data_IF_201313344230
#
_entry.id   IF_201313344230
#
_cell.length_a   1.000
_cell.length_b   1.000
_cell.length_c   1.000
_cell.angle_alpha   90.00
_cell.angle_beta   90.00
_cell.angle_gamma   90.00
#
_symmetry.space_group_name_H-M   'P 1'
#
loop_
_entity.id
_entity.type
_entity.pdbx_description
1 polymer ?
#
# COMPACT_ATOMS: atom_id res chain seq x y z
N UNK A 1 -2.64 19.13 9.93
CA UNK A 1 -1.66 20.74 9.74
C UNK A 1 -1.53 20.77 8.19
N UNK A 2 -1.07 22.01 7.85
CA UNK A 2 -1.52 22.23 6.19
C UNK A 2 -0.48 21.41 5.36
N UNK A 3 0.47 20.71 5.57
CA UNK A 3 0.96 19.51 4.97
C UNK A 3 0.08 18.47 4.43
N UNK A 4 -0.40 17.85 5.88
CA UNK A 4 -1.51 16.64 6.30
C UNK A 4 -2.77 17.25 5.02
N UNK A 5 -3.23 18.33 5.40
CA UNK A 5 -4.49 18.59 4.52
C UNK A 5 -3.81 18.73 3.24
N UNK A 6 -2.91 19.25 2.70
CA UNK A 6 -2.35 19.07 1.29
C UNK A 6 -2.29 17.91 0.93
N UNK A 7 -1.79 16.70 1.49
CA UNK A 7 -1.89 15.91 1.33
C UNK A 7 -3.24 14.66 1.38
N UNK A 8 -3.94 15.22 2.26
CA UNK A 8 -5.31 14.63 1.73
C UNK A 8 -6.00 14.93 0.89
N UNK A 9 -5.79 15.89 0.38
CA UNK A 9 -6.44 16.71 -0.96
C UNK A 9 -5.88 16.00 -2.15
N UNK A 10 -4.65 15.64 -2.26
CA UNK A 10 -4.11 14.76 -3.46
C UNK A 10 -4.43 13.20 -2.92
N UNK A 11 -4.64 13.09 -1.93
CA UNK A 11 -5.44 11.41 -2.02
C UNK A 11 -6.60 11.44 -2.73
N UNK A 12 -7.58 12.67 -2.25
CA UNK A 12 -9.07 12.60 -2.87
C UNK A 12 -8.42 12.54 -4.31
N UNK A 13 -7.17 13.18 -4.93
CA UNK A 13 -7.10 12.85 -6.49
C UNK A 13 -6.74 11.85 -6.71
N UNK A 14 -6.15 11.50 -6.21
CA UNK A 14 -5.77 9.50 -6.45
C UNK A 14 -7.20 8.58 -6.40
N UNK A 15 -7.95 9.03 -5.64
CA UNK A 15 -9.61 8.70 -6.19
C UNK A 15 -10.71 9.04 -7.08
N UNK A 16 -9.92 10.23 -7.93
CA UNK A 16 -10.40 10.66 -8.93
C UNK A 16 -10.14 10.14 -10.61
N UNK A 17 -11.08 10.22 -11.72
CA UNK A 17 -10.55 10.24 -13.44
C UNK A 17 -9.64 9.79 -13.56
N UNK A 18 -8.54 10.25 -13.15
CA UNK A 18 -7.17 10.66 -13.52
C UNK A 18 -6.24 10.21 -12.21
N UNK A 19 -5.98 8.80 -12.14
CA UNK A 19 -5.02 8.30 -10.73
C UNK A 19 -3.76 8.54 -11.13
N UNK A 20 -3.62 7.58 -12.31
CA UNK A 20 -2.16 7.56 -12.94
C UNK A 20 -1.24 9.00 -13.04
N UNK A 21 -1.75 10.20 -13.21
CA UNK A 21 -1.23 11.41 -13.55
C UNK A 21 -1.43 11.61 -11.92
N UNK A 22 -1.57 11.84 -10.99
CA UNK A 22 -1.34 11.23 -9.81
C UNK A 22 -0.56 10.63 -9.02
N UNK A 23 -0.38 9.69 -9.48
CA UNK A 23 0.91 8.39 -9.32
C UNK A 23 1.92 9.49 -9.44
N UNK A 24 2.54 9.62 -10.71
CA UNK A 24 3.57 10.00 -11.48
C UNK A 24 4.29 11.22 -10.86
N UNK A 25 2.79 12.22 -9.99
CA UNK A 25 3.24 13.67 -9.45
C UNK A 25 3.78 13.10 -8.03
N UNK A 26 3.33 12.32 -7.61
CA UNK A 26 3.92 11.77 -6.33
C UNK A 26 5.07 11.24 -6.62
N UNK A 27 5.27 10.16 -7.01
CA UNK A 27 6.35 10.05 -7.46
C UNK A 27 7.78 10.96 -8.04
N UNK A 28 7.71 12.04 -8.88
CA UNK A 28 8.13 13.26 -8.55
C UNK A 28 8.16 13.84 -7.31
N UNK A 29 7.84 14.27 -6.45
CA UNK A 29 8.08 14.49 -5.25
C UNK A 29 9.23 14.23 -4.22
N UNK A 30 8.66 12.66 -4.56
CA UNK A 30 9.77 12.04 -3.88
C UNK A 30 11.16 11.61 -4.05
N UNK A 31 11.27 11.99 -5.47
CA UNK A 31 12.52 11.87 -6.31
C UNK A 31 12.97 13.37 -6.08
N UNK A 32 12.14 14.34 -5.64
CA UNK A 32 12.17 16.00 -5.14
C UNK A 32 13.83 16.20 -4.14
N UNK A 33 14.58 16.78 -4.50
CA UNK A 33 15.86 17.18 -3.75
C UNK A 33 15.28 17.86 -2.27
N UNK A 34 13.46 18.76 -2.41
CA UNK A 34 13.50 19.70 -1.54
C UNK A 34 12.70 18.67 -0.56
N UNK A 35 13.14 18.64 0.87
CA UNK A 35 12.93 18.21 1.98
C UNK A 35 10.73 18.38 2.30
N UNK A 36 10.34 19.24 1.88
CA UNK A 36 8.91 19.79 2.27
C UNK A 36 8.19 18.79 0.74
N UNK A 37 8.59 18.56 -0.23
CA UNK A 37 7.86 17.76 -1.43
C UNK A 37 8.10 16.52 -1.03
N UNK A 38 9.37 15.98 -0.64
CA UNK A 38 9.30 14.55 -0.15
C UNK A 38 8.27 14.21 0.62
N UNK A 39 8.44 15.25 2.08
CA UNK A 39 7.36 14.81 2.79
C UNK A 39 6.07 15.03 2.49
N UNK A 40 5.43 16.20 1.58
CA UNK A 40 4.77 16.01 1.30
C UNK A 40 4.13 14.54 0.25
N UNK A 41 4.80 14.04 -0.67
CA UNK A 41 4.97 12.86 -1.08
C UNK A 41 4.82 11.43 -0.37
N UNK A 42 5.18 11.29 0.77
CA UNK A 42 5.57 10.49 1.95
C UNK A 42 3.76 10.75 2.81
N UNK A 43 3.42 11.49 2.95
CA UNK A 43 1.92 11.76 3.43
C UNK A 43 1.03 11.32 2.70
N UNK A 44 1.34 11.82 1.26
CA UNK A 44 -0.07 11.06 -0.22
C UNK A 44 0.72 9.70 0.09
N UNK A 45 1.51 8.65 0.39
CA UNK A 45 1.78 7.57 0.10
C UNK A 45 0.93 7.02 1.50
N UNK A 46 1.36 7.33 2.74
CA UNK A 46 0.84 7.22 4.07
C UNK A 46 -0.62 6.95 3.75
N UNK A 47 -1.25 8.54 3.64
CA UNK A 47 -2.67 8.30 3.74
C UNK A 47 -3.35 6.91 1.92
N UNK A 48 -2.61 7.51 1.64
CA UNK A 48 -3.20 6.18 0.18
C UNK A 48 -3.21 4.37 0.57
N UNK A 49 -2.12 4.57 1.65
CA UNK A 49 -2.31 2.94 1.97
C UNK A 49 -2.99 2.44 3.12
N UNK A 50 -3.19 3.88 3.72
CA UNK A 50 -4.04 3.53 5.14
C UNK A 50 -5.77 3.75 5.18
N UNK A 51 -6.06 5.10 4.14
CA UNK A 51 -7.21 5.80 4.10
C UNK A 51 -8.52 4.64 3.43
N UNK A 52 -9.19 4.29 3.88
CA UNK A 52 -10.23 3.55 3.41
C UNK A 52 -11.21 4.52 1.94
N UNK A 53 -11.31 4.25 1.11
CA UNK A 53 -11.72 4.85 -0.37
C UNK A 53 -13.15 5.26 0.25
N UNK A 54 -14.03 5.26 0.78
CA UNK A 54 -15.19 5.63 1.39
C UNK A 54 -15.10 7.15 2.37
N UNK A 55 -13.97 6.87 2.88
CA UNK A 55 -13.35 8.40 3.67
C UNK A 55 -13.08 9.23 2.49
N UNK A 56 -13.25 9.02 1.31
CA UNK A 56 -12.71 10.11 0.84
C UNK A 56 -14.14 10.79 -0.71
N UNK A 57 -15.00 11.66 -0.18
CA UNK A 57 -15.55 12.44 -0.55
C UNK A 57 -15.30 12.69 -2.04
N UNK A 58 -16.00 12.91 -3.41
CA UNK A 58 -15.65 13.01 -4.61
C UNK A 58 -15.77 11.64 -5.59
N UNK A 59 -15.95 10.65 -4.92
CA UNK A 59 -16.08 9.50 -5.60
C UNK A 59 -17.19 9.10 -6.89
N UNK A 60 -18.04 10.34 -7.09
CA UNK A 60 -19.40 10.17 -7.33
C UNK A 60 -19.09 9.89 -9.34
N UNK A 61 -17.60 10.33 -9.28
CA UNK A 61 -16.93 10.28 -10.60
C UNK A 61 -16.21 9.06 -11.06
N UNK A 62 -16.72 8.26 -10.31
CA UNK A 62 -15.45 7.24 -10.01
C UNK A 62 -16.46 5.41 -9.85
N UNK A 63 -17.94 5.65 -10.34
CA UNK A 63 -18.35 4.44 -10.10
C UNK A 63 -17.76 2.96 -9.77
N UNK A 64 -16.83 2.70 -10.63
CA UNK A 64 -16.25 1.55 -10.34
C UNK A 64 -15.92 1.17 -9.01
N UNK A 65 -15.29 2.03 -8.17
CA UNK A 65 -14.72 2.12 -7.11
C UNK A 65 -15.84 1.32 -5.76
N UNK A 66 -17.36 1.78 -6.33
CA UNK A 66 -17.73 1.36 -5.36
C UNK A 66 -18.04 0.17 -4.63
N UNK A 67 -17.60 -1.35 -5.33
CA UNK A 67 -17.33 -2.36 -4.76
C UNK A 67 -16.40 -2.33 -3.86
N UNK A 68 -15.60 -1.89 -3.79
CA UNK A 68 -14.49 -1.37 -3.31
C UNK A 68 -14.00 -0.42 -1.81
N UNK A 69 -15.26 0.52 -1.69
CA UNK A 69 -15.25 1.54 -1.07
C UNK A 69 -14.89 1.08 0.56
N UNK A 70 -15.41 0.11 1.13
CA UNK A 70 -14.58 -0.50 2.29
C UNK A 70 -12.82 -0.71 2.56
N UNK A 71 -12.25 -1.23 1.28
CA UNK A 71 -10.66 -1.49 1.08
C UNK A 71 -9.73 0.07 1.16
N UNK A 72 -8.88 0.13 1.68
CA UNK A 72 -7.96 1.12 1.60
C UNK A 72 -7.67 1.46 0.17
N UNK A 73 -7.12 2.55 -0.25
CA UNK A 73 -7.52 3.36 -1.47
C UNK A 73 -6.75 2.15 -2.41
N UNK A 74 -5.05 2.44 -1.56
CA UNK A 74 -4.17 1.47 -2.63
C UNK A 74 -5.04 0.21 -3.39
N UNK A 75 -5.68 -0.60 -2.08
CA UNK A 75 -5.80 -2.01 -2.38
C UNK A 75 -7.42 -1.40 -3.26
N UNK A 76 -8.37 -0.52 -3.31
CA UNK A 76 -8.92 -0.06 -4.31
C UNK A 76 -8.87 -0.23 -5.98
N UNK A 77 -7.93 0.92 -5.53
CA UNK A 77 -6.95 1.17 -7.10
C UNK A 77 -6.54 0.27 -7.69
N UNK A 78 -5.59 -0.97 -7.31
CA UNK A 78 -5.08 -2.22 -7.73
C UNK A 78 -6.21 -2.87 -8.47
N UNK A 79 -7.65 -3.12 -7.99
CA UNK A 79 -8.69 -4.02 -8.69
C UNK A 79 -9.37 -3.26 -9.66
N UNK A 80 -9.50 -1.42 -10.34
CA UNK A 80 -9.75 -1.32 -10.87
C UNK A 80 -8.91 -0.53 -11.97
N UNK A 81 -7.44 -0.29 -11.37
CA UNK A 81 -6.63 0.30 -12.51
C UNK A 81 -5.38 -0.94 -12.23
N UNK A 82 -5.37 -1.92 -12.85
CA UNK A 82 -4.55 -3.06 -12.47
C UNK A 82 -3.31 -2.48 -13.29
N UNK A 83 -3.05 -1.45 -14.22
CA UNK A 83 -1.65 -1.05 -14.88
C UNK A 83 -0.86 -0.04 -13.93
N UNK A 84 -1.65 0.56 -12.80
CA UNK A 84 -0.78 1.06 -11.82
C UNK A 84 -0.35 0.84 -11.23
N UNK A 85 -0.58 -0.93 -10.99
CA UNK A 85 -0.12 -1.71 -9.39
C UNK A 85 1.52 -1.32 -9.29
N UNK A 86 2.49 -1.65 -10.60
CA UNK A 86 3.70 -1.41 -10.38
C UNK A 86 4.16 0.04 -9.64
N UNK A 87 3.59 0.89 -10.33
CA UNK A 87 4.04 2.29 -10.02
C UNK A 87 3.81 2.56 -8.67
N UNK A 88 2.42 2.26 -8.48
CA UNK A 88 1.67 1.71 -6.50
C UNK A 88 2.80 1.12 -5.60
N UNK A 89 3.17 -0.08 -6.52
CA UNK A 89 4.52 -0.58 -5.07
C UNK A 89 5.40 0.32 -5.08
N UNK A 90 5.98 0.87 -6.30
CA UNK A 90 6.84 1.46 -6.33
C UNK A 90 6.89 3.01 -5.13
N UNK A 91 5.86 3.63 -5.16
CA UNK A 91 5.70 4.40 -4.34
C UNK A 91 5.59 4.02 -2.63
N UNK A 92 4.57 2.77 -2.63
CA UNK A 92 4.67 1.90 -1.02
C UNK A 92 6.13 1.68 -0.85
N UNK A 93 6.64 1.24 -1.58
CA UNK A 93 8.34 0.65 -1.36
C UNK A 93 9.61 1.62 -0.89
N UNK A 94 9.15 2.96 -1.80
CA UNK A 94 10.07 4.29 -1.07
C UNK A 94 9.53 4.30 -0.27
N UNK A 95 8.38 4.66 0.46
CA UNK A 95 7.85 4.98 2.02
C UNK A 95 8.37 4.55 2.74
N UNK A 96 7.64 2.73 2.97
CA UNK A 96 8.82 1.90 3.30
C UNK A 96 9.79 1.78 3.74
N UNK A 97 10.94 2.45 3.17
CA UNK A 97 12.08 2.29 3.54
C UNK A 97 12.76 3.35 3.91
N UNK A 98 11.96 4.18 3.73
CA UNK A 98 11.75 5.42 4.41
C UNK A 98 11.79 5.63 5.83
N UNK A 99 12.62 6.04 6.72
CA UNK A 99 12.45 5.99 7.87
C UNK A 99 11.55 7.06 9.23
N UNK A 100 11.01 7.76 8.03
CA UNK A 100 9.91 8.78 8.54
C UNK A 100 8.05 8.36 8.51
N UNK A 101 8.20 7.08 7.62
CA UNK A 101 7.00 6.67 7.01
C UNK A 101 6.91 5.68 7.25
N UNK A 102 7.64 4.90 7.40
CA UNK A 102 8.35 3.16 7.44
C UNK A 102 7.17 2.90 8.41
N UNK A 103 7.34 3.16 9.47
CA UNK A 103 5.95 2.80 10.54
C UNK A 103 4.60 2.42 10.17
N UNK A 104 4.69 3.99 9.73
CA UNK A 104 2.91 4.15 9.31
C UNK A 104 2.82 3.23 8.31
N UNK A 105 3.77 2.90 7.60
CA UNK A 105 3.02 2.06 6.06
C UNK A 105 3.53 0.79 7.00
N UNK A 106 4.17 0.14 7.80
CA UNK A 106 4.24 -0.91 8.63
C UNK A 106 2.50 -1.27 9.36
N UNK A 107 2.17 -0.54 9.84
CA UNK A 107 1.02 -0.32 10.43
C UNK A 107 -0.12 -0.44 9.50
N UNK A 108 -0.21 0.56 8.29
CA UNK A 108 -1.04 0.22 7.54
C UNK A 108 -1.27 -1.18 6.83
N UNK A 109 0.08 -1.54 6.16
CA UNK A 109 -0.42 -3.37 5.78
C UNK A 109 -0.36 -4.14 6.83
N UNK A 110 -0.24 -4.03 7.92
CA UNK A 110 -0.57 -4.77 9.43
C UNK A 110 -2.56 -4.69 9.41
N UNK A 111 -3.03 -3.75 9.23
CA UNK A 111 -4.16 -3.32 8.83
C UNK A 111 -5.03 -4.44 7.55
N UNK A 112 -4.30 -4.13 6.79
CA UNK A 112 -4.78 -5.07 5.19
C UNK A 112 -4.48 -6.10 5.58
N UNK A 113 -3.81 -7.15 6.21
CA UNK A 113 -3.67 -8.62 6.92
C UNK A 113 -4.39 -8.96 7.12
N UNK A 114 -4.79 -8.35 8.38
CA UNK A 114 -5.60 -8.17 9.46
C UNK A 114 -7.26 -8.40 8.70
N UNK A 115 -7.42 -7.17 7.71
CA UNK A 115 -8.68 -7.47 7.28
C UNK A 115 -8.92 -8.81 5.94
N UNK A 116 -7.55 -8.93 5.53
CA UNK A 116 -7.65 -10.31 4.97
C UNK A 116 -8.47 -11.55 5.66
N UNK A 117 -8.47 -11.56 6.63
CA UNK A 117 -8.95 -12.48 6.92
C UNK A 117 -10.70 -12.83 7.26
N UNK A 118 -11.47 -11.50 6.43
CA UNK A 118 -12.81 -11.72 6.47
C UNK A 118 -12.74 -11.34 5.16
N UNK A 119 -11.69 -10.80 3.95
CA UNK A 119 -11.47 -10.22 2.56
C UNK A 119 -10.53 -11.12 2.41
N UNK A 120 -11.27 -12.48 1.66
CA UNK A 120 -10.21 -13.21 0.42
C UNK A 120 -9.89 -12.61 -0.21
N UNK A 121 -10.41 -11.87 -1.23
CA UNK A 121 -10.01 -10.70 -2.32
C UNK A 121 -8.97 -10.03 -1.93
N UNK A 122 -9.47 -9.39 -1.14
CA UNK A 122 -7.89 -8.28 -0.24
C UNK A 122 -7.21 -8.91 -0.32
N UNK A 123 -7.27 -9.91 0.23
CA UNK A 123 -5.76 -11.08 0.93
C UNK A 123 -5.00 -11.78 -0.43
N UNK A 124 -5.69 -11.90 -1.54
CA UNK A 124 -5.20 -12.38 -2.50
C UNK A 124 -4.50 -10.77 -3.10
N UNK A 125 -5.05 -9.86 -3.76
CA UNK A 125 -4.44 -8.78 -4.21
C UNK A 125 -3.21 -8.27 -3.74
N UNK A 126 -3.38 -8.72 -2.15
CA UNK A 126 -2.25 -8.65 -0.95
C UNK A 126 -1.02 -9.17 -1.38
N UNK A 127 -1.01 -10.40 -1.66
CA UNK A 127 -0.27 -11.23 -1.85
C UNK A 127 0.22 -11.32 -3.37
N UNK A 128 -0.50 -10.74 -4.42
CA UNK A 128 -0.33 -10.02 -5.37
C UNK A 128 0.83 -8.99 -5.53
N UNK A 129 0.66 -7.97 -4.54
CA UNK A 129 1.10 -6.54 -4.56
C UNK A 129 2.35 -6.70 -3.51
N UNK A 130 2.19 -7.37 -2.44
CA UNK A 130 3.42 -7.73 -1.74
C UNK A 130 4.82 -7.32 -2.26
N UNK A 131 5.08 -8.86 -3.55
CA UNK A 131 6.05 -9.00 -3.81
C UNK A 131 7.09 -7.97 -4.39
N UNK A 132 6.00 -6.89 -5.37
CA UNK A 132 6.27 -5.81 -5.88
C UNK A 132 6.93 -4.58 -4.78
N UNK A 133 6.12 -4.69 -3.97
CA UNK A 133 6.22 -3.59 -2.38
C UNK A 133 8.02 -3.89 -2.09
N UNK A 134 8.03 -5.27 -1.71
CA UNK A 134 9.22 -5.58 -0.94
C UNK A 134 10.18 -6.58 -2.46
N UNK A 135 10.64 -5.32 -3.22
CA UNK A 135 11.28 -6.33 -4.85
C UNK A 135 12.34 -6.82 -4.41
N UNK A 136 13.28 -6.63 -2.88
CA UNK A 136 14.70 -7.25 -2.98
C UNK A 136 14.66 -8.04 -1.47
N UNK A 137 15.43 -8.86 -1.06
CA UNK A 137 15.43 -9.85 -0.06
C UNK A 137 15.06 -9.33 1.27
N UNK A 138 16.16 -7.87 1.47
CA UNK A 138 16.17 -7.32 3.06
C UNK A 138 14.77 -6.80 2.89
N UNK A 139 13.87 -6.12 2.10
CA UNK A 139 12.55 -6.05 1.59
C UNK A 139 11.42 -7.32 2.21
N UNK A 140 11.62 -8.22 1.45
CA UNK A 140 10.45 -9.69 1.68
C UNK A 140 11.29 -9.80 3.26
N UNK A 141 11.88 -10.05 4.18
CA UNK A 141 12.29 -10.52 5.20
C UNK A 141 11.79 -9.71 5.99
N UNK A 142 11.66 -8.84 5.91
CA UNK A 142 11.04 -7.33 6.65
C UNK A 142 9.71 -7.44 6.74
N UNK A 143 8.99 -7.69 5.74
CA UNK A 143 7.40 -8.43 5.25
C UNK A 143 7.39 -9.35 6.07
N UNK A 144 7.72 -10.61 5.76
CA UNK A 144 7.81 -11.63 6.51
C UNK A 144 7.77 -11.78 7.68
N UNK A 145 9.13 -11.29 8.59
CA UNK A 145 8.93 -10.85 10.14
C UNK A 145 7.51 -10.19 10.63
N UNK A 146 7.16 -9.26 10.00
CA UNK A 146 5.61 -8.56 9.98
C UNK A 146 4.89 -9.76 9.94
N UNK A 147 4.15 -10.51 9.17
CA UNK A 147 3.61 -11.32 9.00
C UNK A 147 3.60 -12.60 10.22
N UNK A 148 4.99 -12.57 10.37
CA UNK A 148 5.17 -13.77 11.84
C UNK A 148 5.42 -13.17 13.35
N UNK A 149 5.19 -11.81 13.19
CA UNK A 149 4.44 -11.03 14.77
C UNK A 149 3.26 -10.76 14.84
N UNK A 150 2.91 -10.85 13.67
CA UNK A 150 0.78 -10.94 13.53
C UNK A 150 0.40 -11.85 13.90
N UNK A 151 0.93 -13.30 13.67
CA UNK A 151 0.30 -14.74 14.21
C UNK A 151 0.61 -14.92 15.72
N UNK A 152 1.46 -13.99 16.20
CA UNK A 152 2.31 -14.41 17.64
C UNK A 152 1.67 -12.87 18.48
N UNK A 153 0.76 -11.77 18.18
CA UNK A 153 0.65 -10.33 18.85
C UNK A 153 -0.54 -11.63 19.67
N UNK A 154 -0.49 -11.02 21.15
CA UNK A 154 -1.49 -11.83 21.84
C UNK A 154 -2.68 -10.90 21.87
N UNK A 155 -2.98 -9.72 21.76
CA UNK A 155 -3.74 -8.76 21.64
C UNK A 155 -5.01 -9.33 20.48
N UNK A 156 -4.12 -9.20 19.43
CA UNK A 156 -4.60 -8.78 18.11
C UNK A 156 -4.31 -9.99 16.83
N UNK A 157 -4.03 -11.03 17.61
CA UNK A 157 -3.73 -12.31 16.82
C UNK A 157 -4.44 -12.52 15.54
N UNK A 158 -3.69 -12.76 14.68
CA UNK A 158 -4.17 -12.96 12.85
C UNK A 158 -4.18 -14.64 12.80
N UNK A 159 -5.41 -15.16 12.08
CA UNK A 159 -5.08 -16.68 11.60
C UNK A 159 -3.52 -16.89 11.32
N UNK A 160 -3.16 -18.06 11.24
CA UNK A 160 -2.15 -18.42 10.82
C UNK A 160 -2.41 -19.07 9.18
N UNK A 161 -3.53 -19.49 8.83
CA UNK A 161 -3.58 -19.52 7.58
C UNK A 161 -2.99 -18.34 6.49
N UNK A 162 -3.71 -17.28 7.14
CA UNK A 162 -3.33 -15.69 6.40
C UNK A 162 -1.96 -15.14 6.32
N UNK A 163 -1.65 -15.76 7.64
CA UNK A 163 0.12 -15.54 7.50
C UNK A 163 0.49 -16.10 6.63
N UNK A 164 0.63 -17.35 7.01
CA UNK A 164 1.40 -18.35 5.85
C UNK A 164 1.06 -18.09 4.72
N UNK A 165 -0.31 -17.49 3.85
CA UNK A 165 -0.30 -16.79 2.69
C UNK A 165 0.82 -15.97 2.32
N UNK A 166 1.04 -14.97 3.05
CA UNK A 166 1.37 -13.94 2.97
C UNK A 166 2.85 -13.89 3.19
N UNK A 167 3.25 -15.12 3.99
CA UNK A 167 4.76 -15.06 3.92
C UNK A 167 4.95 -16.34 2.76
N UNK A 168 4.74 -17.12 2.30
CA UNK A 168 4.47 -17.77 0.88
C UNK A 168 4.60 -16.98 -0.44
N UNK A 169 4.06 -15.74 -0.23
CA UNK A 169 3.86 -14.92 -1.66
C UNK A 169 4.84 -13.86 -1.22
N UNK A 170 5.81 -13.82 -0.13
CA UNK A 170 7.01 -12.99 -0.14
C UNK A 170 8.49 -14.19 -0.28
N UNK A 171 7.60 -15.45 -0.33
CA UNK A 171 9.07 -16.64 0.11
C UNK A 171 10.23 -16.03 -1.82
N UNK A 172 11.07 -16.55 -1.77
CA UNK A 172 11.89 -16.17 -2.89
C UNK A 172 11.52 -17.14 -3.97
N UNK A 173 11.28 -16.61 -5.25
CA UNK A 173 10.55 -17.42 -6.40
C UNK A 173 11.45 -17.88 -6.70
N UNK A 174 11.95 -19.29 -7.13
CA UNK A 174 12.50 -19.77 -7.68
C UNK A 174 13.03 -19.01 -9.22
N UNK A 175 14.63 -19.00 -9.29
CA UNK A 175 15.04 -18.29 -9.92
C UNK A 175 14.52 -17.39 -10.94
N UNK A 176 14.61 -15.74 -10.82
CA UNK A 176 15.52 -15.05 -12.29
C UNK A 176 16.78 -15.09 -11.92
N UNK A 177 17.54 -16.05 -11.42
CA UNK A 177 18.65 -15.64 -12.11
C UNK A 177 18.72 -16.06 -13.48
N UNK A 178 19.27 -15.12 -14.38
CA UNK A 178 19.49 -15.48 -16.07
C UNK A 178 20.65 -14.61 -15.74
N UNK A 179 21.37 -14.99 -17.41
CA UNK A 179 22.92 -15.74 -16.70
C UNK A 179 23.81 -14.53 -17.11
#
# INVERSE_FOLDING_TARGET
GLLEDTAYSVVRLLAGPAPGTVVTRIGRWLGDGRASRRDLGLLCVVGAVSMRAWALWGLEDRTELEPYLSRPLVAALLAVEPGERHRLADLVRFALDNGRSRDAVLTALTDWIRRGERDTALLEELCRFLPLVAADEPGRERLRHLAARLERDPDESVDPAVTARVREALAPGEGNTAP
#
